data_IF_501152336685
#
_entry.id   IF_501152336685
#
_cell.length_a   1.000
_cell.length_b   1.000
_cell.length_c   1.000
_cell.angle_alpha   90.00
_cell.angle_beta   90.00
_cell.angle_gamma   90.00
#
_symmetry.space_group_name_H-M   'P 1'
#
loop_
_entity.id
_entity.type
_entity.pdbx_description
1 polymer ?
#
# COMPACT_ATOMS: atom_id res chain seq x y z
N UNK A 1 12.01 2.53 11.76
CA UNK A 1 11.74 3.40 13.19
C UNK A 1 10.57 4.59 12.30
N UNK A 2 10.73 5.39 11.19
CA UNK A 2 9.54 6.29 10.91
C UNK A 2 8.33 5.51 10.72
N UNK A 3 7.99 4.33 9.86
CA UNK A 3 6.87 3.88 9.60
C UNK A 3 6.09 3.55 10.95
N UNK A 4 6.63 2.90 12.20
CA UNK A 4 5.91 3.17 13.53
C UNK A 4 5.88 4.20 14.03
N UNK A 5 6.80 5.32 14.17
CA UNK A 5 5.86 6.36 14.64
C UNK A 5 4.80 7.57 14.11
N UNK A 6 4.70 6.78 12.24
CA UNK A 6 3.92 7.57 11.88
C UNK A 6 2.72 6.80 12.06
N UNK A 7 2.68 5.76 12.41
CA UNK A 7 1.41 4.61 12.40
C UNK A 7 0.83 5.42 13.85
N UNK A 8 1.80 5.28 14.96
CA UNK A 8 1.44 5.82 16.10
C UNK A 8 0.89 7.33 15.92
N UNK A 9 1.44 7.64 15.49
CA UNK A 9 0.87 9.27 15.40
C UNK A 9 -0.87 9.56 14.75
N UNK A 10 -1.11 8.55 13.56
CA UNK A 10 -2.66 8.61 13.11
C UNK A 10 -3.54 8.18 14.09
N UNK A 11 -3.12 6.96 15.08
CA UNK A 11 -3.62 6.32 16.42
C UNK A 11 -3.88 7.24 17.04
N UNK A 12 -2.78 8.17 17.73
CA UNK A 12 -3.11 9.44 18.58
C UNK A 12 -4.60 10.59 17.78
N UNK A 13 -4.23 10.42 16.65
CA UNK A 13 -5.40 11.22 16.12
C UNK A 13 -6.41 10.74 15.62
N UNK A 14 -6.65 9.29 16.00
CA UNK A 14 -7.70 8.87 15.60
C UNK A 14 -8.36 8.54 14.14
N UNK A 15 -7.58 8.38 13.74
CA UNK A 15 -7.37 8.64 11.74
C UNK A 15 -7.42 6.66 11.38
N UNK A 16 -8.34 6.46 11.14
CA UNK A 16 -8.74 4.72 10.47
C UNK A 16 -7.22 4.61 9.69
N UNK A 17 -6.72 3.36 10.22
CA UNK A 17 -5.39 3.06 9.20
C UNK A 17 -6.23 1.98 8.27
N UNK A 18 -6.40 2.51 7.17
CA UNK A 18 -6.48 0.99 5.95
C UNK A 18 -5.46 0.06 5.81
N UNK A 19 -4.26 0.14 6.32
CA UNK A 19 -2.94 -0.72 5.96
C UNK A 19 -1.86 -0.50 5.59
N UNK A 20 -0.92 -0.91 5.31
CA UNK A 20 0.20 -1.19 4.82
C UNK A 20 0.96 -1.58 3.76
N UNK A 21 1.15 -0.33 2.56
CA UNK A 21 2.07 -0.74 1.20
C UNK A 21 3.73 -0.94 1.56
N UNK A 22 4.35 -1.82 1.25
CA UNK A 22 5.56 -2.16 0.78
C UNK A 22 6.00 -1.46 -0.20
N UNK A 23 6.36 -0.60 -0.76
CA UNK A 23 7.15 0.59 -1.54
C UNK A 23 8.75 0.04 -1.72
N UNK A 24 8.92 -0.04 -3.32
CA UNK A 24 10.47 0.06 -3.70
C UNK A 24 10.74 -1.56 -3.24
N UNK A 25 9.91 -2.34 -2.95
CA UNK A 25 10.28 -3.76 -2.74
C UNK A 25 10.72 -5.09 -3.35
N UNK A 26 11.26 -4.94 -4.59
CA UNK A 26 11.63 -5.50 -5.08
C UNK A 26 12.35 -5.13 -6.42
N UNK A 27 13.65 -5.32 -7.47
CA UNK A 27 13.52 -4.78 -8.61
C UNK A 27 13.91 -5.95 -9.54
N UNK A 28 13.24 -5.96 -10.47
CA UNK A 28 13.12 -7.07 -11.45
C UNK A 28 14.15 -6.94 -12.36
N UNK A 29 14.70 -7.97 -12.98
CA UNK A 29 16.36 -7.72 -13.91
C UNK A 29 15.39 -7.99 -15.21
N UNK A 30 15.88 -7.79 -16.58
CA UNK A 30 16.19 -7.99 -17.77
C UNK A 30 15.77 -9.53 -18.09
N UNK A 31 16.64 -10.15 -18.05
CA UNK A 31 16.70 -11.75 -17.50
C UNK A 31 15.34 -12.20 -16.78
N UNK A 32 14.96 -11.51 -16.36
CA UNK A 32 13.57 -12.21 -15.07
C UNK A 32 13.74 -12.63 -13.76
N UNK A 33 14.68 -12.03 -13.41
CA UNK A 33 15.05 -12.87 -12.29
C UNK A 33 14.62 -11.33 -11.19
N UNK A 34 14.54 -11.87 -9.84
CA UNK A 34 13.75 -10.69 -8.87
C UNK A 34 15.27 -10.52 -8.09
N UNK A 35 15.52 -9.35 -8.04
CA UNK A 35 16.80 -8.73 -6.87
C UNK A 35 16.04 -8.42 -6.08
N UNK A 36 16.45 -8.35 -4.65
CA UNK A 36 16.16 -7.59 -2.93
C UNK A 36 17.28 -6.96 -3.35
N UNK A 37 16.56 -5.33 -3.60
CA UNK A 37 17.86 -4.19 -3.37
C UNK A 37 17.91 -4.09 -2.12
N UNK A 38 17.19 -4.11 -1.02
CA UNK A 38 16.92 -3.41 0.55
C UNK A 38 16.40 -4.96 1.07
N UNK A 39 16.53 -6.01 1.09
CA UNK A 39 15.53 -7.20 1.49
C UNK A 39 14.14 -7.40 1.46
N UNK A 40 13.27 -8.06 1.49
CA UNK A 40 12.05 -8.42 1.25
C UNK A 40 11.33 -8.30 2.63
N UNK A 41 9.53 -7.94 2.50
CA UNK A 41 8.31 -8.64 3.84
C UNK A 41 8.73 -7.79 4.83
N UNK A 42 9.76 -6.44 4.89
CA UNK A 42 9.50 -5.42 6.07
C UNK A 42 8.13 -5.36 6.46
N UNK A 43 7.57 -4.55 5.27
CA UNK A 43 6.01 -4.12 5.30
C UNK A 43 5.43 -4.98 5.90
N UNK A 44 5.43 -6.27 5.43
CA UNK A 44 4.29 -7.43 5.40
C UNK A 44 4.29 -7.64 7.10
N UNK A 45 5.93 -7.72 7.54
CA UNK A 45 6.23 -8.06 9.07
C UNK A 45 5.85 -7.10 10.24
N UNK A 46 5.94 -5.25 9.41
CA UNK A 46 5.57 -4.63 10.18
C UNK A 46 3.92 -4.07 10.43
N UNK A 47 3.10 -4.60 9.08
CA UNK A 47 1.50 -4.95 9.58
C UNK A 47 0.93 -5.42 10.48
N UNK A 48 1.81 -7.30 10.41
CA UNK A 48 1.25 -7.83 11.12
C UNK A 48 1.49 -7.20 12.48
N UNK A 49 3.34 -7.15 13.13
CA UNK A 49 3.32 -6.85 14.01
C UNK A 49 2.19 -5.33 14.81
N UNK A 50 2.13 -4.74 13.56
CA UNK A 50 1.44 -3.19 14.17
C UNK A 50 -0.74 -3.95 14.14
N UNK A 51 -1.17 -4.79 13.90
CA UNK A 51 -2.30 -5.20 13.70
C UNK A 51 -2.99 -4.98 12.94
N UNK A 52 -2.50 -4.44 11.79
CA UNK A 52 -2.85 -3.44 10.55
C UNK A 52 -3.05 -4.62 9.14
N UNK A 53 -3.82 -4.01 8.68
CA UNK A 53 -3.85 -4.59 6.98
C UNK A 53 -2.26 -4.67 6.03
N UNK A 54 -1.66 -5.65 5.66
CA UNK A 54 -0.78 -5.62 4.51
C UNK A 54 -1.36 -5.37 3.09
N UNK A 55 -1.39 -4.06 2.47
CA UNK A 55 -1.71 -4.05 1.18
C UNK A 55 -1.76 -4.32 0.00
N UNK A 56 -0.04 -4.59 0.32
CA UNK A 56 0.90 -5.23 -1.28
C UNK A 56 1.90 -4.87 -0.75
N UNK A 57 2.88 -5.02 -1.82
CA UNK A 57 4.45 -4.54 -2.15
C UNK A 57 4.37 -3.81 -3.65
N UNK A 58 5.11 -2.94 -3.89
CA UNK A 58 5.22 -2.30 -5.13
C UNK A 58 6.86 -2.69 -5.53
N UNK A 59 6.80 -2.81 -6.93
CA UNK A 59 8.35 -3.03 -7.42
C UNK A 59 9.09 -1.98 -7.52
N UNK A 60 10.34 -1.97 -7.79
CA UNK A 60 10.79 -0.63 -8.01
C UNK A 60 11.22 -0.76 -9.60
N UNK A 61 10.38 0.28 -10.09
CA UNK A 61 10.77 0.79 -11.95
C UNK A 61 10.69 1.64 -11.98
N UNK A 62 11.99 2.66 -13.09
CA UNK A 62 11.96 3.85 -13.47
C UNK A 62 11.04 4.23 -13.72
N UNK A 63 9.78 3.28 -14.88
CA UNK A 63 8.92 4.22 -15.84
C UNK A 63 7.93 4.99 -14.69
N UNK A 64 7.57 4.17 -13.21
CA UNK A 64 6.97 4.92 -12.08
C UNK A 64 7.07 6.40 -12.11
N UNK A 65 8.73 6.82 -11.92
CA UNK A 65 8.99 7.83 -11.48
C UNK A 65 9.09 8.95 -12.87
N UNK A 66 9.72 8.34 -14.13
CA UNK A 66 9.12 9.09 -14.71
C UNK A 66 7.57 9.57 -15.26
N UNK A 67 6.99 8.64 -15.19
CA UNK A 67 5.29 8.54 -15.28
C UNK A 67 5.04 9.71 -14.55
N UNK A 68 5.38 9.54 -13.06
CA UNK A 68 5.00 10.71 -12.12
C UNK A 68 5.47 12.13 -12.80
N UNK A 69 6.64 12.37 -12.80
CA UNK A 69 7.37 13.55 -13.05
C UNK A 69 6.59 14.20 -14.63
N UNK A 70 5.96 13.20 -15.28
CA UNK A 70 5.59 13.78 -16.77
C UNK A 70 3.72 13.96 -16.49
N UNK A 71 3.50 13.32 -15.24
CA UNK A 71 1.95 13.16 -15.59
C UNK A 71 0.89 12.28 -16.04
N UNK A 72 2.17 11.45 -16.31
CA UNK A 72 1.67 10.13 -17.50
C UNK A 72 1.66 8.59 -16.17
N UNK A 73 0.88 8.76 -14.84
CA UNK A 73 0.86 7.23 -14.48
C UNK A 73 1.24 6.23 -14.86
N UNK A 74 1.87 5.50 -14.03
CA UNK A 74 2.46 3.70 -14.83
C UNK A 74 1.30 3.11 -15.48
N UNK A 75 -0.25 3.47 -14.66
CA UNK A 75 -1.39 2.95 -14.75
C UNK A 75 -1.77 3.03 -16.07
N UNK A 76 -1.36 4.08 -16.45
CA UNK A 76 -2.27 4.67 -17.86
C UNK A 76 -1.31 4.60 -18.54
N UNK A 77 -0.06 4.93 -18.83
CA UNK A 77 0.97 4.68 -19.67
C UNK A 77 1.59 3.15 -19.76
N UNK A 78 1.68 2.43 -19.07
CA UNK A 78 2.09 1.28 -19.08
C UNK A 78 0.83 -0.35 -18.11
N UNK A 79 -0.30 -0.36 -18.70
CA UNK A 79 -1.10 -0.99 -17.73
C UNK A 79 -1.03 -2.43 -17.66
N UNK A 80 -0.40 -2.78 -18.23
CA UNK A 80 -0.09 -4.17 -18.09
C UNK A 80 1.20 -4.40 -17.63
N UNK A 81 1.98 -3.87 -17.19
CA UNK A 81 3.72 -4.09 -16.74
C UNK A 81 3.33 -4.40 -15.07
N UNK A 82 3.96 -5.40 -14.68
CA UNK A 82 3.86 -6.12 -13.35
C UNK A 82 3.57 -5.16 -12.10
N UNK A 83 4.01 -4.00 -12.34
CA UNK A 83 3.81 -2.53 -11.40
C UNK A 83 2.48 -2.12 -11.43
N UNK A 84 2.03 -2.04 -12.39
CA UNK A 84 0.78 -1.54 -12.94
C UNK A 84 0.11 -3.06 -12.19
N UNK A 85 -0.16 -4.39 -12.43
CA UNK A 85 -0.50 -5.22 -11.74
C UNK A 85 -0.89 -4.91 -10.42
N UNK A 86 0.31 -4.93 -9.88
CA UNK A 86 0.64 -4.52 -8.41
C UNK A 86 -0.02 -3.69 -7.72
N UNK A 87 -0.20 -2.43 -8.28
CA UNK A 87 -1.07 -1.18 -7.86
C UNK A 87 -2.18 -1.67 -7.88
N UNK A 88 -3.45 -2.55 -9.03
CA UNK A 88 -4.14 -2.87 -9.41
C UNK A 88 -4.58 -3.76 -8.40
N UNK A 89 -3.91 -5.19 -8.14
CA UNK A 89 -3.98 -5.67 -6.68
C UNK A 89 -4.13 -4.53 -5.47
N UNK A 90 -3.23 -3.99 -5.19
CA UNK A 90 -3.16 -2.62 -3.97
C UNK A 90 -5.07 -1.78 -4.02
N UNK A 91 -4.99 -1.57 -4.92
CA UNK A 91 -6.02 -0.79 -4.83
C UNK A 91 -7.61 -1.42 -4.85
N UNK A 92 -7.64 -2.87 -5.22
CA UNK A 92 -8.74 -3.43 -5.12
C UNK A 92 -8.85 -4.18 -3.50
N UNK A 93 -7.86 -4.07 -2.55
CA UNK A 93 -7.76 -4.40 -1.13
C UNK A 93 -8.21 -3.31 -0.56
N UNK A 94 -7.67 -1.84 -0.84
CA UNK A 94 -7.70 -0.56 -0.24
C UNK A 94 -9.25 -0.67 -0.58
N UNK A 95 -10.25 -1.14 -1.05
CA UNK A 95 -11.80 -0.55 -1.69
C UNK A 95 -12.43 -1.71 -0.29
N UNK A 96 -11.71 -2.90 -0.78
CA UNK A 96 -11.96 -3.88 0.61
C UNK A 96 -12.01 -3.30 2.36
N UNK A 97 -10.92 -2.62 2.73
CA UNK A 97 -10.62 -2.16 3.89
C UNK A 97 -11.88 -0.55 3.80
N UNK A 98 -11.72 0.19 2.78
CA UNK A 98 -12.61 1.18 3.02
C UNK A 98 -13.78 1.22 3.50
N UNK A 99 -14.42 -0.16 2.27
CA UNK A 99 -15.90 -0.64 2.84
C UNK A 99 -16.10 -0.88 4.08
N UNK A 100 -15.05 -1.68 4.56
CA UNK A 100 -14.78 -2.63 5.94
C UNK A 100 -15.26 -1.35 7.16
N UNK A 101 -14.27 0.33 7.11
CA UNK A 101 -14.29 1.40 8.16
C UNK A 101 -15.49 1.87 7.91
N UNK A 102 -15.99 2.64 6.60
CA UNK A 102 -17.52 2.81 6.53
C UNK A 102 -18.26 2.29 7.18
N UNK A 103 -18.86 0.49 6.91
CA UNK A 103 -19.47 0.09 7.55
C UNK A 103 -19.18 0.01 9.08
N UNK A 104 -18.17 -0.12 10.12
CA UNK A 104 -17.91 0.41 10.97
C UNK A 104 -18.45 1.03 11.87
N UNK A 105 -18.13 2.39 10.84
CA UNK A 105 -18.34 4.17 10.81
C UNK A 105 -19.93 3.61 11.56
N UNK A 106 -20.51 3.30 10.26
CA UNK A 106 -21.96 3.41 10.34
C UNK A 106 -22.80 2.83 11.44
N UNK A 107 -22.14 1.66 12.05
CA UNK A 107 -22.84 0.97 13.19
C UNK A 107 -22.33 1.57 14.48
N UNK A 108 -21.74 2.83 14.49
CA UNK A 108 -21.37 3.48 15.91
C UNK A 108 -22.34 5.01 16.06
N UNK A 109 -23.41 4.92 15.25
CA UNK A 109 -24.55 5.84 15.41
C UNK A 109 -25.37 5.53 16.81
N UNK A 110 -24.70 5.46 17.88
CA UNK A 110 -25.93 5.37 19.07
C UNK A 110 -26.85 6.26 18.90
N UNK A 111 -27.80 5.73 18.57
CA UNK A 111 -29.53 6.79 18.77
C UNK A 111 -29.61 6.52 20.37
N UNK A 112 -29.19 8.22 20.96
CA UNK A 112 -29.33 8.34 21.98
C UNK A 112 -31.07 9.14 22.27
N UNK A 113 -31.46 8.14 22.69
CA UNK A 113 -32.85 8.56 23.72
C UNK A 113 -32.73 9.17 24.41
#
# INVERSE_FOLDING_TARGET
EDAIRGLEMFRSMEVPILGVIENMSYLELPDGQIMDVFGQGGGERFAANAGVPFLGAIPMNPVVREGGDQGNPIMLGHPDSNVAVAFKAILKRLMEQLETVEAAAATNIEISD
#
